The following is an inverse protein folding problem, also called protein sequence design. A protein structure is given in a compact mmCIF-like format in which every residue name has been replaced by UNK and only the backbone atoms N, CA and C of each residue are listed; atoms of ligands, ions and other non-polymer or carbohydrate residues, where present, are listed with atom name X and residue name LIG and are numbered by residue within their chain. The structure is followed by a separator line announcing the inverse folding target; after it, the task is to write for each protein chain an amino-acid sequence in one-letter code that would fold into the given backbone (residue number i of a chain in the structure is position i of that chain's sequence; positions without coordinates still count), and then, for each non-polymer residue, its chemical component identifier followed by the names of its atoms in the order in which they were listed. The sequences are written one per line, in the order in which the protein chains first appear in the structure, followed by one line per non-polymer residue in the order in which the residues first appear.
data_IF_205717229368
#
_entry.id   IF_205717229368
#
_cell.length_a   1.000
_cell.length_b   1.000
_cell.length_c   1.000
_cell.angle_alpha   90.00
_cell.angle_beta   90.00
_cell.angle_gamma   90.00
#
_symmetry.space_group_name_H-M   'P 1'
#
loop_
_entity.id
_entity.type
_entity.pdbx_description
1 polymer ?
#
# COMPACT_ATOMS: atom_id res chain seq x y z
N UNK A 1 6.30 1.91 -17.37
CA UNK A 1 6.82 0.61 -17.64
C UNK A 1 7.73 0.40 -17.21
N UNK A 2 9.12 1.07 -17.58
CA UNK A 2 10.43 0.91 -17.21
C UNK A 2 10.61 0.95 -15.86
N UNK A 3 10.64 2.17 -15.19
CA UNK A 3 10.02 2.35 -14.13
C UNK A 3 9.73 0.93 -12.74
N UNK A 4 8.45 0.37 -13.37
CA UNK A 4 7.99 -0.98 -13.18
C UNK A 4 8.99 -2.46 -13.11
N UNK A 5 9.45 -2.34 -14.19
CA UNK A 5 10.60 -3.41 -14.25
C UNK A 5 11.44 -3.35 -13.81
N UNK A 6 12.27 -2.50 -13.95
CA UNK A 6 13.64 -2.06 -12.61
C UNK A 6 13.05 -2.00 -11.33
N UNK A 7 12.10 -1.71 -10.67
CA UNK A 7 11.22 -2.26 -9.65
C UNK A 7 11.09 -3.76 -9.55
N UNK A 8 10.74 -4.76 -10.28
CA UNK A 8 10.42 -5.37 -10.35
C UNK A 8 11.79 -6.54 -10.68
N UNK A 9 12.89 -5.81 -11.64
CA UNK A 9 13.92 -6.52 -11.30
C UNK A 9 14.83 -6.21 -10.13
N UNK A 10 14.35 -5.14 -9.09
CA UNK A 10 15.36 -5.40 -7.75
C UNK A 10 14.70 -6.16 -6.62
N UNK A 11 13.23 -6.54 -6.77
CA UNK A 11 12.23 -7.61 -6.25
C UNK A 11 11.31 -8.25 -6.82
N UNK A 12 11.32 -9.11 -7.17
CA UNK A 12 9.61 -9.18 -8.35
C UNK A 12 8.98 -10.02 -7.22
N UNK A 13 9.04 -10.22 -6.04
CA UNK A 13 8.77 -10.45 -4.87
C UNK A 13 7.33 -9.59 -4.37
N UNK A 14 7.69 -7.75 -4.01
CA UNK A 14 7.14 -6.83 -3.74
C UNK A 14 6.28 -6.75 -4.90
N UNK A 15 6.24 -7.29 -6.10
CA UNK A 15 5.27 -6.81 -6.84
C UNK A 15 3.62 -6.26 -7.00
N UNK A 16 2.86 -7.05 -5.92
CA UNK A 16 1.80 -6.89 -5.30
C UNK A 16 1.35 -5.45 -4.92
N UNK A 17 2.27 -5.30 -3.84
CA UNK A 17 2.31 -3.88 -3.07
C UNK A 17 2.96 -2.85 -3.81
N UNK A 18 4.15 -2.94 -5.03
CA UNK A 18 4.44 -1.87 -5.77
C UNK A 18 3.33 -1.71 -6.70
N UNK A 19 2.49 -2.65 -7.27
CA UNK A 19 1.28 -2.51 -8.51
C UNK A 19 0.40 -1.77 -7.72
N UNK A 20 0.09 -2.10 -6.66
CA UNK A 20 -1.52 -1.45 -5.79
C UNK A 20 -1.14 0.61 -5.40
N UNK A 21 0.66 0.22 -4.79
CA UNK A 21 0.14 1.64 -5.14
C UNK A 21 0.57 2.55 -5.71
N UNK A 22 0.82 1.91 -7.07
CA UNK A 22 0.93 2.83 -8.50
C UNK A 22 -0.50 3.13 -9.26
N UNK A 23 -1.24 2.45 -8.56
CA UNK A 23 -2.43 2.42 -9.19
C UNK A 23 -3.26 2.93 -7.97
N UNK A 24 -2.78 3.32 -6.67
CA UNK A 24 -3.76 3.89 -5.97
C UNK A 24 -4.43 4.95 -5.79
N UNK A 25 -3.74 5.80 -6.48
CA UNK A 25 -4.00 6.99 -7.15
C UNK A 25 -5.12 7.54 -8.24
N UNK A 26 -5.72 6.75 -9.09
CA UNK A 26 -6.36 6.35 -9.70
C UNK A 26 -7.38 5.41 -9.13
N UNK A 27 -7.15 4.41 -8.59
CA UNK A 27 -8.17 3.45 -8.13
C UNK A 27 -9.17 4.55 -6.95
N UNK A 28 -8.33 5.55 -5.96
CA UNK A 28 -8.93 6.40 -5.29
C UNK A 28 -9.68 7.36 -6.09
N UNK A 29 -9.28 7.80 -7.23
CA UNK A 29 -10.12 8.47 -8.05
C UNK A 29 -11.62 8.05 -8.37
N UNK A 30 -11.20 6.55 -9.02
CA UNK A 30 -12.34 5.85 -9.73
C UNK A 30 -13.30 5.64 -8.85
N UNK A 31 -12.92 5.24 -7.66
CA UNK A 31 -14.26 4.57 -6.37
C UNK A 31 -14.45 6.05 -5.97
N UNK A 32 -14.08 7.12 -5.85
CA UNK A 32 -14.54 8.19 -5.39
C UNK A 32 -15.56 8.87 -6.42
N UNK A 33 -15.10 9.18 -7.77
CA UNK A 33 -16.18 9.38 -8.64
C UNK A 33 -17.01 8.46 -9.49
N UNK A 34 -17.30 7.19 -8.85
CA UNK A 34 -18.50 6.20 -8.68
C UNK A 34 -19.62 6.71 -8.04
N UNK A 35 -18.96 6.96 -6.73
CA UNK A 35 -19.93 7.56 -5.70
C UNK A 35 -20.32 9.26 -5.24
N UNK A 36 -19.57 9.63 -5.76
CA UNK A 36 -19.87 11.34 -5.64
C UNK A 36 -20.09 12.19 -6.84
N UNK A 37 -20.22 11.35 -8.05
CA UNK A 37 -20.39 12.26 -9.47
C UNK A 37 -19.52 13.25 -9.71
N UNK A 38 -18.62 14.23 -8.70
CA UNK A 38 -17.84 14.98 -8.84
C UNK A 38 -16.32 15.11 -9.21
N UNK A 39 -16.11 15.97 -9.57
CA UNK A 39 -14.34 16.15 -9.86
C UNK A 39 -13.84 16.90 -8.83
N UNK A 40 -14.36 17.63 -7.72
CA UNK A 40 -13.93 18.89 -6.72
C UNK A 40 -14.42 18.07 -5.73
N UNK A 41 -13.46 18.28 -4.74
CA UNK A 41 -13.31 17.68 -3.11
C UNK A 41 -12.88 19.40 -2.11
N UNK A 42 -14.04 19.93 -1.89
CA UNK A 42 -13.68 21.58 -1.16
C UNK A 42 -13.16 21.16 0.65
N UNK A 43 -12.04 21.50 0.48
CA UNK A 43 -11.29 21.43 2.05
C UNK A 43 -12.35 22.61 3.00
N UNK A 44 -11.74 24.01 2.28
CA UNK A 44 -12.27 25.44 3.07
C UNK A 44 -12.46 26.07 1.89
N UNK A 45 -12.91 27.58 2.08
CA UNK A 45 -12.63 28.62 1.11
C UNK A 45 -11.49 28.92 0.23
N UNK A 46 -11.07 28.44 -0.78
CA UNK A 46 -10.35 28.43 -2.09
C UNK A 46 -9.70 27.49 -1.89
N UNK A 47 -9.89 26.42 -1.12
CA UNK A 47 -8.67 25.27 -1.44
C UNK A 47 -9.91 24.21 -1.71
N UNK A 48 -9.31 23.48 -2.69
CA UNK A 48 -9.99 22.02 -2.98
C UNK A 48 -9.14 20.87 -3.42
N UNK A 49 -9.45 20.11 -3.52
CA UNK A 49 -8.76 18.68 -3.95
C UNK A 49 -9.75 18.65 -5.86
N UNK A 50 -8.50 18.25 -6.97
CA UNK A 50 -9.37 17.88 -7.96
C UNK A 50 -9.01 16.40 -8.02
N UNK A 51 -10.28 15.78 -8.64
CA UNK A 51 -10.32 14.41 -8.85
C UNK A 51 -10.62 13.85 -10.19
N UNK A 52 -9.92 13.01 -10.71
CA UNK A 52 -10.23 12.62 -12.56
C UNK A 52 -11.51 11.88 -12.47
N UNK A 53 -12.36 12.61 -13.59
CA UNK A 53 -13.58 11.69 -13.74
C UNK A 53 -13.39 10.31 -13.81
N UNK A 54 -14.53 9.83 -13.39
CA UNK A 54 -14.28 7.93 -13.66
C UNK A 54 -13.82 7.24 -14.44
N UNK A 55 -14.42 7.94 -15.62
CA UNK A 55 -14.05 7.35 -16.96
C UNK A 55 -12.67 7.55 -17.48
N UNK A 56 -11.98 8.57 -17.28
CA UNK A 56 -10.60 8.50 -17.03
C UNK A 56 -9.67 7.89 -15.73
N UNK A 57 -10.33 7.68 -15.10
CA UNK A 57 -9.36 7.14 -13.33
C UNK A 57 -9.48 5.49 -13.96
N UNK A 58 -10.38 4.64 -14.72
CA UNK A 58 -11.04 3.57 -14.92
C UNK A 58 -10.25 3.36 -15.94
N UNK A 59 -9.71 4.48 -16.84
CA UNK A 59 -8.85 3.89 -18.00
C UNK A 59 -7.41 3.78 -17.98
N UNK A 60 -7.08 5.13 -17.28
CA UNK A 60 -5.02 4.69 -16.20
C UNK A 60 -5.56 3.20 -15.63
N UNK A 61 -6.63 3.35 -14.63
CA UNK A 61 -6.01 1.97 -13.93
C UNK A 61 -5.74 1.60 -14.54
N UNK A 62 -6.76 0.62 -15.74
CA UNK A 62 -6.61 -0.71 -16.54
C UNK A 62 -5.37 -0.63 -17.41
N UNK A 63 -4.73 0.86 -17.89
CA UNK A 63 -3.46 0.77 -19.01
C UNK A 63 -2.18 1.12 -17.39
N UNK A 64 -2.09 1.37 -16.61
CA UNK A 64 -1.21 0.78 -15.32
C UNK A 64 -1.14 -0.24 -15.14
N UNK A 65 -2.34 -0.92 -14.92
CA UNK A 65 -2.74 -2.54 -14.66
C UNK A 65 -1.95 -3.52 -15.63
N UNK A 66 -2.00 -2.99 -17.02
CA UNK A 66 -1.36 -3.54 -17.85
C UNK A 66 0.00 -3.65 -18.45
N UNK A 67 0.60 -2.32 -18.08
CA UNK A 67 1.83 -1.97 -17.91
C UNK A 67 2.39 -2.62 -16.96
N UNK A 68 2.10 -2.53 -15.58
CA UNK A 68 2.27 -3.26 -14.66
C UNK A 68 2.55 -5.27 -14.70
N UNK A 69 1.56 -5.22 -15.42
CA UNK A 69 1.93 -7.45 -15.87
C UNK A 69 3.07 -6.76 -16.64
N UNK A 70 2.97 -6.60 -17.73
CA UNK A 70 3.77 -6.41 -19.03
C UNK A 70 5.17 -5.93 -18.32
N UNK A 71 5.69 -5.50 -17.48
CA UNK A 71 6.91 -4.94 -16.86
C UNK A 71 7.33 -6.09 -16.07
N UNK A 72 6.41 -6.53 -14.82
CA UNK A 72 6.62 -7.80 -14.44
C UNK A 72 7.16 -9.37 -15.22
N UNK A 73 6.12 -9.15 -16.35
CA UNK A 73 6.76 -10.49 -16.99
C UNK A 73 7.83 -10.34 -17.66
N UNK A 74 8.25 -9.34 -18.08
CA UNK A 74 9.79 -8.92 -18.75
C UNK A 74 10.48 -9.09 -17.83
N UNK A 75 10.99 -8.57 -16.21
CA UNK A 75 11.84 -8.86 -15.39
C UNK A 75 11.62 -9.74 -14.70
N UNK A 76 10.70 -11.32 -14.57
CA UNK A 76 10.31 -12.50 -14.64
C UNK A 76 11.20 -13.08 -15.80
N UNK A 77 11.05 -13.00 -16.39
CA UNK A 77 11.25 -14.04 -17.79
C UNK A 77 12.58 -13.72 -17.59
N UNK A 78 13.56 -12.31 -17.53
CA UNK A 78 14.71 -12.09 -17.41
C UNK A 78 15.63 -12.62 -16.18
N UNK A 79 14.85 -13.13 -14.94
CA UNK A 79 15.19 -13.52 -14.18
C UNK A 79 15.26 -15.20 -13.90
N UNK A 80 14.03 -15.94 -14.20
CA UNK A 80 14.02 -17.14 -14.95
C UNK A 80 15.37 -17.30 -15.82
N UNK A 81 15.32 -16.68 -16.75
CA UNK A 81 16.44 -17.02 -17.96
C UNK A 81 17.84 -16.88 -17.41
N UNK A 82 18.35 -16.22 -16.04
CA UNK A 82 19.46 -16.08 -15.20
C UNK A 82 19.48 -16.87 -14.24
N UNK A 83 18.45 -17.46 -13.92
CA UNK A 83 18.51 -18.38 -12.52
C UNK A 83 18.51 -19.93 -13.26
N UNK A 84 18.08 -20.21 -15.16
CA UNK A 84 18.35 -21.71 -15.24
C UNK A 84 19.40 -21.55 -16.01
N UNK A 85 20.20 -20.92 -15.78
CA UNK A 85 22.00 -20.84 -16.77
C UNK A 85 21.60 -20.94 -18.26
N UNK A 86 20.53 -20.02 -18.50
CA UNK A 86 19.69 -19.81 -20.30
C UNK A 86 18.74 -20.48 -20.69
N UNK A 87 18.28 -22.07 -20.04
CA UNK A 87 16.86 -22.39 -19.88
C UNK A 87 16.04 -21.98 -18.67
N UNK A 88 15.06 -21.27 -19.65
CA UNK A 88 13.60 -20.38 -19.30
C UNK A 88 12.78 -21.48 -17.80
N UNK A 89 12.87 -22.61 -18.28
CA UNK A 89 12.17 -23.54 -17.95
C UNK A 89 12.76 -23.66 -16.60
N UNK A 90 13.79 -24.84 -16.65
CA UNK A 90 14.46 -25.24 -15.54
C UNK A 90 14.42 -24.03 -14.35
N UNK A 91 15.07 -22.43 -14.81
CA UNK A 91 14.62 -20.91 -14.48
C UNK A 91 13.52 -21.04 -13.34
N UNK A 92 11.90 -21.33 -14.04
CA UNK A 92 11.07 -21.27 -13.68
C UNK A 92 10.72 -22.21 -12.47
N UNK A 93 11.40 -23.29 -12.54
CA UNK A 93 11.49 -24.46 -11.46
C UNK A 93 12.16 -23.87 -10.46
N UNK A 94 13.14 -23.66 -10.53
CA UNK A 94 14.23 -22.93 -9.59
C UNK A 94 13.93 -21.94 -8.60
N UNK A 95 13.20 -21.02 -9.71
CA UNK A 95 12.11 -20.07 -8.95
C UNK A 95 11.09 -20.00 -7.57
N UNK A 96 10.31 -21.35 -8.24
CA UNK A 96 8.82 -21.77 -7.67
C UNK A 96 9.73 -22.76 -6.14
N UNK A 97 10.43 -23.64 -6.60
CA UNK A 97 10.87 -24.38 -5.23
C UNK A 97 11.63 -23.65 -4.70
N UNK A 98 12.66 -22.75 -4.76
CA UNK A 98 13.60 -21.79 -3.83
C UNK A 98 12.77 -20.98 -3.38
N UNK A 99 12.40 -20.05 -4.35
CA UNK A 99 11.83 -18.23 -3.70
C UNK A 99 10.26 -18.86 -3.12
N UNK A 100 9.71 -19.18 -4.45
CA UNK A 100 7.64 -19.04 -3.79
C UNK A 100 7.32 -20.13 -2.70
N UNK A 101 7.77 -21.73 -2.75
CA UNK A 101 7.39 -22.67 -1.44
C UNK A 101 8.44 -22.14 -0.16
N UNK A 102 9.30 -21.27 -0.27
CA UNK A 102 10.07 -21.00 1.09
C UNK A 102 9.72 -19.65 1.35
N UNK A 103 9.16 -18.39 0.69
CA UNK A 103 8.97 -17.19 1.05
C UNK A 103 7.64 -16.51 0.52
N UNK A 104 6.82 -17.39 0.48
CA UNK A 104 5.55 -16.98 -0.12
C UNK A 104 4.47 -18.09 0.52
N UNK A 105 2.96 -17.99 0.42
CA UNK A 105 2.15 -18.93 0.26
C UNK A 105 2.35 -19.94 -0.41
N UNK A 106 2.33 -20.93 0.41
CA UNK A 106 2.93 -22.71 0.13
C UNK A 106 3.59 -23.91 -0.01
N UNK A 107 4.58 -23.36 0.78
CA UNK A 107 5.55 -24.19 1.10
C UNK A 107 5.27 -25.21 2.48
N UNK A 108 6.07 -26.55 2.70
CA UNK A 108 5.78 -27.04 3.68
C UNK A 108 6.70 -27.14 4.55
N UNK A 109 6.59 -26.72 5.74
CA UNK A 109 7.81 -26.46 6.99
C UNK A 109 9.27 -27.76 6.72
N UNK A 110 8.52 -29.17 6.26
CA UNK A 110 8.97 -30.66 6.20
C UNK A 110 10.22 -30.50 4.99
N UNK A 111 9.69 -29.15 4.01
CA UNK A 111 10.34 -29.38 2.74
C UNK A 111 12.01 -28.70 2.48
N UNK A 112 11.76 -28.01 3.93
CA UNK A 112 12.88 -26.64 3.96
C UNK A 112 13.29 -27.04 5.17
N UNK A 113 14.56 -26.36 5.59
CA UNK A 113 15.14 -26.16 6.44
C UNK A 113 14.19 -25.70 7.84
N UNK A 114 14.47 -26.44 8.75
CA UNK A 114 14.00 -26.40 10.48
C UNK A 114 13.96 -24.54 10.75
N UNK A 115 14.78 -23.96 10.43
CA UNK A 115 14.39 -21.79 10.44
C UNK A 115 13.94 -21.79 9.68
N UNK A 116 13.08 -22.40 8.89
CA UNK A 116 12.06 -21.70 7.95
C UNK A 116 10.46 -22.46 8.53
N UNK A 117 10.55 -22.72 9.56
CA UNK A 117 9.21 -24.05 10.07
C UNK A 117 8.16 -22.99 10.55
N UNK A 118 8.39 -21.79 11.44
CA UNK A 118 7.77 -21.00 12.01
C UNK A 118 7.52 -20.33 11.13
N UNK A 119 8.20 -19.42 9.97
CA UNK A 119 7.39 -18.58 9.15
C UNK A 119 6.34 -19.11 8.02
N UNK A 120 7.02 -20.63 7.97
CA UNK A 120 5.88 -20.99 6.79
C UNK A 120 4.54 -21.60 7.82
N UNK A 121 4.48 -21.87 8.78
CA UNK A 121 3.45 -22.21 9.73
C UNK A 121 2.61 -21.12 10.05
N UNK A 122 3.55 -20.08 10.54
CA UNK A 122 2.65 -18.33 10.69
C UNK A 122 1.54 -18.36 10.26
N UNK A 123 0.43 -17.48 10.89
CA UNK A 123 -0.48 -16.96 10.89
C UNK A 123 -0.33 -15.95 10.03
N UNK A 124 -1.57 -15.03 8.89
CA UNK A 124 -1.14 -13.83 8.43
C UNK A 124 -1.31 -12.96 9.36
N UNK A 125 -2.33 -12.92 10.12
CA UNK A 125 -2.27 -11.75 11.30
C UNK A 125 -1.27 -12.13 12.99
N UNK A 126 -0.43 -12.93 12.91
CA UNK A 126 0.71 -12.92 13.40
C UNK A 126 1.68 -12.37 12.62
N UNK A 127 2.18 -12.33 11.27
CA UNK A 127 2.67 -12.03 10.53
C UNK A 127 2.29 -10.10 10.36
N UNK A 128 0.70 -10.15 10.06
CA UNK A 128 0.78 -8.20 10.22
C UNK A 128 0.96 -7.72 10.99
N UNK A 129 0.44 -8.27 12.42
CA UNK A 129 0.53 -7.69 14.00
C UNK A 129 2.08 -7.34 14.27
N UNK A 130 2.84 -7.93 14.03
CA UNK A 130 4.72 -8.12 13.77
C UNK A 130 4.73 -6.43 13.57
N UNK A 131 4.16 -6.40 12.28
CA UNK A 131 4.34 -4.82 11.31
C UNK A 131 3.57 -3.77 11.75
N UNK A 132 2.70 -4.08 12.96
CA UNK A 132 2.01 -3.08 13.44
C UNK A 132 2.67 -2.75 14.89
N UNK A 133 3.63 -3.65 15.54
CA UNK A 133 4.63 -3.32 16.84
C UNK A 133 5.46 -2.82 16.74
N UNK A 134 6.14 -3.05 15.34
CA UNK A 134 7.59 -3.22 14.88
C UNK A 134 8.11 -1.80 14.28
N UNK A 135 9.28 -1.07 14.36
CA UNK A 135 9.33 0.50 15.08
C UNK A 135 10.28 1.41 13.92
N UNK A 136 9.83 1.61 12.87
CA UNK A 136 10.80 1.80 12.38
C UNK A 136 10.35 2.84 10.82
N UNK A 137 9.00 3.32 10.90
CA UNK A 137 8.85 4.70 10.01
C UNK A 137 8.35 6.28 10.84
N UNK A 138 7.93 5.53 11.93
CA UNK A 138 7.05 6.36 12.51
C UNK A 138 8.08 6.81 14.18
N UNK A 139 9.47 5.58 13.98
CA UNK A 139 10.04 5.73 15.44
C UNK A 139 10.97 6.89 16.00
N UNK A 140 10.72 8.29 14.97
CA UNK A 140 11.44 9.23 15.18
C UNK A 140 10.48 9.88 16.59
N UNK A 141 9.12 9.36 15.86
CA UNK A 141 8.12 10.04 17.23
C UNK A 141 7.76 8.89 18.20
N UNK A 142 9.00 8.04 18.20
CA UNK A 142 8.47 6.91 19.60
C UNK A 142 8.06 5.25 18.74
N UNK A 143 8.15 4.39 19.67
CA UNK A 143 7.83 3.08 19.39
C UNK A 143 6.47 2.84 19.02
N UNK A 144 5.58 3.65 19.68
CA UNK A 144 3.96 3.35 19.28
C UNK A 144 3.50 4.04 18.64
N UNK A 145 4.33 5.12 17.91
CA UNK A 145 3.79 6.45 16.78
C UNK A 145 3.15 5.80 15.16
N UNK A 146 3.05 4.63 15.15
CA UNK A 146 2.49 4.47 13.99
C UNK A 146 1.15 3.94 14.59
N UNK A 147 0.95 2.98 15.72
CA UNK A 147 -0.32 2.57 16.04
C UNK A 147 -1.40 4.11 16.93
N UNK A 148 -0.29 4.92 17.28
CA UNK A 148 -1.30 6.11 17.39
C UNK A 148 -1.63 6.55 17.04
N UNK A 149 -1.10 6.82 15.36
CA UNK A 149 -1.17 7.51 14.41
C UNK A 149 -2.62 7.00 13.52
N UNK A 150 -2.38 5.80 13.66
CA UNK A 150 -3.67 4.86 12.67
C UNK A 150 -4.23 5.11 13.53
N UNK A 151 -4.56 4.66 14.74
CA UNK A 151 -5.99 4.74 15.54
C UNK A 151 -6.36 6.39 15.61
N UNK A 152 -5.59 7.52 15.52
CA UNK A 152 -6.01 8.99 15.71
C UNK A 152 -6.20 9.38 14.55
N UNK A 153 -6.48 8.77 13.07
CA UNK A 153 -6.84 8.85 11.77
C UNK A 153 -8.09 8.34 11.62
N UNK A 154 -8.55 6.99 12.62
CA UNK A 154 -9.61 6.36 12.46
C UNK A 154 -10.66 6.92 13.51
N UNK A 155 -9.97 7.72 14.48
CA UNK A 155 -11.26 8.83 15.32
C UNK A 155 -11.23 9.47 14.89
N UNK A 156 -10.11 10.72 13.97
CA UNK A 156 -10.87 11.86 13.04
C UNK A 156 -11.31 11.77 11.85
N UNK A 157 -11.27 10.59 10.66
CA UNK A 157 -12.11 9.88 10.23
C UNK A 157 -13.69 9.70 10.61
N UNK A 158 -13.87 9.36 11.84
CA UNK A 158 -15.42 9.35 12.25
C UNK A 158 -16.36 10.40 12.81
N UNK A 159 -14.93 11.67 13.12
CA UNK A 159 -15.34 13.05 13.69
C UNK A 159 -15.47 13.79 12.34
N UNK A 160 -15.16 13.69 11.27
CA UNK A 160 -15.26 14.68 10.23
C UNK A 160 -16.94 14.62 9.37
N UNK A 161 -17.37 15.58 9.82
CA UNK A 161 -19.20 15.82 9.35
C UNK A 161 -19.26 16.09 7.24
N UNK A 162 -17.96 16.34 7.08
CA UNK A 162 -18.28 16.24 5.50
C UNK A 162 -17.97 15.37 4.96
N UNK A 163 -19.18 14.69 4.25
CA UNK A 163 -19.27 13.63 3.66
C UNK A 163 -18.25 13.02 2.43
N UNK A 164 -17.85 14.04 1.87
CA UNK A 164 -17.00 14.08 0.71
C UNK A 164 -15.57 14.14 1.15
N UNK A 165 -15.27 14.57 1.71
CA UNK A 165 -13.69 14.62 2.23
C UNK A 165 -13.72 13.40 3.42
N UNK A 166 -14.65 13.12 3.93
CA UNK A 166 -14.53 11.83 4.62
C UNK A 166 -14.10 10.65 3.97
N UNK A 167 -14.89 10.74 2.76
CA UNK A 167 -14.45 9.90 1.73
C UNK A 167 -14.06 9.18 1.18
N UNK A 168 -13.22 10.64 0.43
CA UNK A 168 -11.93 10.63 -0.22
C UNK A 168 -10.65 10.15 0.73
N UNK A 169 -10.78 10.62 2.07
CA UNK A 169 -10.00 10.43 3.36
C UNK A 169 -10.00 8.76 3.35
N UNK A 170 -10.92 8.15 3.69
CA UNK A 170 -11.44 6.77 3.86
C UNK A 170 -10.64 5.91 2.44
N UNK A 171 -11.16 6.52 1.44
CA UNK A 171 -10.63 5.97 0.11
C UNK A 171 -9.25 5.65 0.52
N UNK A 172 -8.36 6.70 0.60
CA UNK A 172 -6.89 6.79 0.97
C UNK A 172 -6.92 6.14 1.79
N UNK A 173 -6.89 5.73 3.33
CA UNK A 173 -6.46 4.99 4.10
C UNK A 173 -6.58 3.49 3.63
N UNK A 174 -8.15 3.44 2.81
CA UNK A 174 -8.15 1.65 2.79
C UNK A 174 -7.21 1.73 1.86
N UNK A 175 -6.58 2.26 0.43
CA UNK A 175 -6.32 1.71 -0.75
C UNK A 175 -4.34 1.73 -0.20
N UNK A 176 -4.19 2.58 0.51
CA UNK A 176 -2.91 2.55 0.66
C UNK A 176 -2.15 1.45 1.98
N UNK A 177 -3.24 1.36 3.08
CA UNK A 177 -3.20 0.37 4.31
C UNK A 177 -2.94 -1.18 2.53
N UNK A 178 -4.12 -1.20 1.65
CA UNK A 178 -4.53 -3.05 1.31
C UNK A 178 -2.81 -2.61 0.20
N UNK A 179 -2.08 -1.73 -0.28
CA UNK A 179 -1.00 -1.50 -1.01
C UNK A 179 0.10 -2.22 0.09
N UNK A 180 0.27 -1.93 1.26
CA UNK A 180 1.41 -2.41 2.05
C UNK A 180 0.80 -4.23 2.48
N UNK A 181 -0.50 -4.31 3.06
CA UNK A 181 -0.96 -5.59 3.55
C UNK A 181 -1.16 -6.56 2.59
N UNK A 182 -1.01 -6.20 1.20
CA UNK A 182 -1.34 -7.27 -0.06
C UNK A 182 0.24 -7.90 0.18
N UNK A 183 1.67 -7.62 0.65
CA UNK A 183 2.60 -8.28 0.48
C UNK A 183 2.85 -8.93 1.68
N UNK A 184 2.38 -8.50 3.05
CA UNK A 184 1.97 -9.53 4.47
C UNK A 184 1.49 -10.50 4.19
N UNK A 185 0.12 -10.46 3.63
CA UNK A 185 -0.51 -11.58 3.26
C UNK A 185 0.43 -12.64 1.96
N UNK A 186 0.95 -12.34 1.04
CA UNK A 186 1.39 -12.98 -0.43
C UNK A 186 2.71 -13.59 0.37
N UNK A 187 3.57 -12.76 0.56
CA UNK A 187 4.89 -12.88 1.02
C UNK A 187 5.08 -13.47 2.60
N UNK A 188 4.12 -14.05 2.67
CA UNK A 188 3.58 -14.03 4.57
C UNK A 188 4.91 -14.76 5.15
N UNK A 189 5.65 -15.91 4.74
CA UNK A 189 6.74 -16.53 4.99
C UNK A 189 7.98 -15.74 5.16
N UNK A 190 8.14 -14.89 4.22
CA UNK A 190 9.18 -13.71 3.59
C UNK A 190 9.47 -12.19 4.63
N UNK A 191 7.78 -12.26 5.23
CA UNK A 191 7.30 -11.04 5.82
C UNK A 191 7.56 -11.49 7.24
N UNK A 192 7.65 -12.90 8.19
CA UNK A 192 7.61 -13.30 9.34
C UNK A 192 9.12 -12.99 9.53
N UNK A 193 10.20 -13.41 8.85
CA UNK A 193 11.58 -13.36 8.99
C UNK A 193 11.92 -11.93 8.71
N UNK A 194 11.70 -11.25 7.79
CA UNK A 194 12.02 -10.15 7.19
C UNK A 194 11.45 -8.70 7.56
N UNK A 195 10.88 -8.72 9.17
CA UNK A 195 10.82 -7.99 9.67
C UNK A 195 11.68 -6.25 9.91
N UNK A 196 12.64 -6.65 9.63
CA UNK A 196 13.60 -5.52 9.50
C UNK A 196 13.78 -4.53 8.12
N UNK A 197 13.15 -5.64 6.92
CA UNK A 197 12.87 -5.05 5.97
C UNK A 197 11.60 -4.40 5.50
N UNK A 198 10.83 -5.88 5.68
CA UNK A 198 9.52 -4.98 4.83
C UNK A 198 8.56 -4.28 5.27
N UNK A 199 8.82 -3.59 6.44
CA UNK A 199 8.28 -1.91 7.05
C UNK A 199 8.31 -1.00 6.07
N UNK A 200 9.52 -0.96 5.55
CA UNK A 200 9.32 0.30 4.67
C UNK A 200 7.56 0.20 3.85
N UNK A 201 7.06 -1.05 3.27
CA UNK A 201 6.09 -1.33 2.85
C UNK A 201 4.84 -0.40 3.00
N UNK A 202 4.84 -0.01 4.50
CA UNK A 202 3.71 1.06 5.41
C UNK A 202 4.40 2.73 4.79
N UNK A 203 5.86 2.82 4.11
CA UNK A 203 6.31 3.36 3.91
C UNK A 203 5.82 4.26 2.35
N UNK A 204 4.64 3.20 1.63
CA UNK A 204 4.23 3.05 0.16
C UNK A 204 3.02 3.96 0.40
N UNK A 205 2.97 5.12 0.87
CA UNK A 205 1.45 5.56 0.60
C UNK A 205 0.93 6.18 2.16
N UNK A 206 0.77 4.67 3.02
CA UNK A 206 -0.05 4.65 4.21
C UNK A 206 0.58 5.33 5.20
N UNK A 207 2.08 5.16 5.67
CA UNK A 207 1.88 5.99 6.63
C UNK A 207 2.00 7.79 6.71
N UNK A 208 2.19 8.27 4.82
CA UNK A 208 1.64 9.41 4.85
C UNK A 208 0.70 9.83 4.88
N UNK A 209 -0.71 9.00 4.76
CA UNK A 209 -2.04 9.22 4.83
C UNK A 209 -2.35 8.93 6.34
N UNK A 210 -1.64 8.51 7.31
CA UNK A 210 -1.71 8.21 8.26
C UNK A 210 -1.52 9.61 9.36
N UNK A 211 -0.58 10.28 8.78
CA UNK A 211 -0.60 11.83 9.06
C UNK A 211 -1.22 12.89 8.77
N UNK A 212 -1.65 12.72 7.55
CA UNK A 212 -2.22 13.64 6.55
C UNK A 212 -3.57 13.87 6.99
N UNK A 213 -4.38 12.73 7.45
CA UNK A 213 -5.62 13.13 7.94
C UNK A 213 -5.96 13.74 9.38
N UNK A 214 -5.18 13.51 10.04
CA UNK A 214 -5.24 14.46 11.47
C UNK A 214 -4.53 16.03 10.84
N UNK A 215 -4.01 16.43 10.12
CA UNK A 215 -3.35 17.67 9.30
C UNK A 215 -4.63 17.79 9.01
N UNK A 216 -5.35 16.73 7.39
CA UNK A 216 -6.71 17.99 7.47
C UNK A 216 -7.91 18.07 8.14
N UNK A 217 -7.92 17.12 9.31
CA UNK A 217 -8.78 17.52 10.49
C UNK A 217 -8.54 18.72 11.08
N UNK A 218 -7.38 19.11 11.76
CA UNK A 218 -7.13 20.18 12.43
C UNK A 218 -7.33 21.54 11.48
N UNK A 219 -6.79 21.23 9.55
CA UNK A 219 -7.26 22.09 9.00
C UNK A 219 -8.62 22.71 8.56
N UNK A 220 -9.64 22.15 8.76
CA UNK A 220 -10.78 22.17 8.59
C UNK A 220 -11.10 23.21 10.17
N UNK A 221 -11.08 22.70 11.25
CA UNK A 221 -11.36 23.39 12.49
C UNK A 221 -10.88 24.93 12.34
N UNK A 222 -9.75 24.76 12.30
CA UNK A 222 -9.25 26.29 12.17
C UNK A 222 -9.48 27.20 11.04
N UNK A 223 -9.84 26.79 9.83
CA UNK A 223 -10.93 27.65 8.93
C UNK A 223 -12.24 27.64 9.43
N UNK A 224 -12.93 26.61 10.15
CA UNK A 224 -14.44 27.34 10.69
C UNK A 224 -13.95 27.87 12.12
N UNK A 225 -13.25 28.12 12.30
CA UNK A 225 -13.19 29.44 13.38
C UNK A 225 -12.59 30.71 12.92
N UNK A 226 -12.03 30.41 11.67
CA UNK A 226 -11.54 32.15 10.82
C UNK A 226 -12.93 32.38 9.81
N UNK A 227 -13.62 31.53 9.70
CA UNK A 227 -14.94 31.73 9.37
C UNK A 227 -15.74 32.39 10.35
N UNK A 228 -16.14 31.94 11.44
CA UNK A 228 -16.61 32.80 12.35
C UNK A 228 -16.10 33.71 13.35
N UNK A 229 -14.69 34.20 13.10
CA UNK A 229 -14.36 35.75 13.25
C UNK A 229 -14.87 36.48 12.12
N UNK A 230 -14.41 35.85 10.89
CA UNK A 230 -14.74 36.98 9.63
C UNK A 230 -16.07 37.70 10.07
N UNK A 231 -17.38 36.57 10.41
CA UNK A 231 -18.90 36.94 10.00
C UNK A 231 -19.02 37.89 11.22
N UNK A 232 -18.38 38.00 12.37
CA UNK A 232 -18.65 39.09 13.10
C UNK A 232 -18.14 40.49 13.37
N UNK A 233 -17.63 40.38 12.05
CA UNK A 233 -16.76 41.98 11.91
C UNK A 233 -17.42 42.19 10.54
#
# INVERSE_FOLDING_TARGET
MLSICFKSLCSYEYMTSITIFALSPFLISFLFSLFSNESVVYICKGNSFKVLPCKIAFKYTIILFILSIAGFLLAFIWQAFLRGDGDILLGLSNIYHEDFLRRMIGGKAKDFDNVYADSLNANIFIVTYKYIEHKYFLSIFGKDAFSVFSILSILMLILIKKVKIKYLLLLMFIIFALSSISWFVFGKAHSYIHTHMNFVLWSLGFSAVILYIPIIFIYNIFCKILDIFESKF
#
